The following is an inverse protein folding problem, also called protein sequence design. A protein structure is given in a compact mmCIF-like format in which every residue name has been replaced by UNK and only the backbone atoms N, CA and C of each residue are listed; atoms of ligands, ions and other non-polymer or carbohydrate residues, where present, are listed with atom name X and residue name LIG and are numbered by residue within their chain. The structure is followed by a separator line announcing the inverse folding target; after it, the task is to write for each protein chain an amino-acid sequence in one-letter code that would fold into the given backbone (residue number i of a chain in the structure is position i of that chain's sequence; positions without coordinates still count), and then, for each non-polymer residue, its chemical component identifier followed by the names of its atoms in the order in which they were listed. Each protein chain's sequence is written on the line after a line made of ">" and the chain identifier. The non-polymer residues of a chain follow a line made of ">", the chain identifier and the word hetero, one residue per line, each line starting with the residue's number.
data_IF_392719680676
#
_entry.id   IF_392719680676
#
_cell.length_a   1.000
_cell.length_b   1.000
_cell.length_c   1.000
_cell.angle_alpha   90.00
_cell.angle_beta   90.00
_cell.angle_gamma   90.00
#
_symmetry.space_group_name_H-M   'P 1'
#
loop_
_entity.id
_entity.type
_entity.pdbx_description
1 polymer ?
#
# COMPACT_ATOMS: atom_id res chain seq x y z
N UNK A 1 -23.34 -0.68 -0.17
CA UNK A 1 -22.16 -0.71 0.61
C UNK A 1 -21.25 0.16 -0.66
N UNK A 2 -20.35 0.92 -0.07
CA UNK A 2 -19.33 1.48 -0.47
C UNK A 2 -18.55 1.64 -1.15
N UNK A 3 -18.26 1.30 -2.43
CA UNK A 3 -17.16 0.90 -3.32
C UNK A 3 -15.92 1.42 -2.65
N UNK A 4 -15.24 0.46 -1.91
CA UNK A 4 -13.82 0.77 -1.59
C UNK A 4 -12.47 0.53 -2.45
N UNK A 5 -11.50 1.01 -2.31
CA UNK A 5 -10.82 1.27 -3.14
C UNK A 5 -9.56 0.01 -2.97
N UNK A 6 -8.91 -0.49 -3.28
CA UNK A 6 -7.80 -1.82 -2.88
C UNK A 6 -6.71 -1.53 -3.92
N UNK A 7 -5.28 -0.95 -2.80
CA UNK A 7 -3.96 -1.14 -3.14
C UNK A 7 -3.26 -2.26 -3.22
N UNK A 8 -2.75 -3.01 -4.06
CA UNK A 8 -2.21 -3.93 -4.05
C UNK A 8 -0.59 -3.72 -4.71
N UNK A 9 0.41 -3.88 -3.85
CA UNK A 9 1.86 -4.22 -4.30
C UNK A 9 2.08 -5.21 -4.78
N UNK A 10 2.79 -5.90 -6.11
CA UNK A 10 3.35 -7.03 -6.34
C UNK A 10 4.67 -6.64 -6.81
N UNK A 11 5.43 -7.64 -6.77
CA UNK A 11 6.90 -7.57 -7.39
C UNK A 11 6.68 -8.10 -8.90
N UNK A 12 8.21 -7.94 -9.67
CA UNK A 12 8.45 -8.20 -10.71
C UNK A 12 8.01 -9.58 -10.97
N UNK A 13 7.97 -10.57 -10.23
CA UNK A 13 7.12 -12.07 -10.76
C UNK A 13 5.88 -11.69 -10.48
N UNK A 14 5.25 -10.63 -9.78
CA UNK A 14 3.75 -10.86 -9.78
C UNK A 14 3.51 -10.99 -8.46
N UNK A 15 4.60 -11.66 -7.19
CA UNK A 15 4.06 -11.81 -6.14
C UNK A 15 3.29 -10.75 -5.45
N UNK A 16 2.72 -10.88 -4.38
CA UNK A 16 1.94 -10.00 -3.84
C UNK A 16 3.34 -10.15 -2.38
N UNK A 17 3.31 -8.35 -2.12
CA UNK A 17 3.81 -8.21 -1.19
C UNK A 17 3.58 -7.04 -0.07
N UNK A 18 2.14 -6.28 -0.72
CA UNK A 18 1.70 -5.49 0.26
C UNK A 18 0.52 -5.57 -0.26
N UNK A 19 -0.73 -4.98 0.58
CA UNK A 19 -2.38 -5.11 0.88
C UNK A 19 -2.53 -3.79 1.40
N UNK A 20 -3.51 -2.38 0.77
CA UNK A 20 -3.42 -1.48 1.58
C UNK A 20 -5.29 -1.24 1.01
N UNK A 21 -6.10 -1.20 1.95
CA UNK A 21 -7.67 -0.68 1.74
C UNK A 21 -7.85 0.64 1.72
N UNK A 22 -8.69 1.28 1.01
CA UNK A 22 -8.78 2.76 1.10
C UNK A 22 -9.91 2.76 2.24
N UNK A 23 -9.66 2.67 3.27
CA UNK A 23 -10.72 2.99 4.20
C UNK A 23 -11.07 4.64 4.49
N UNK A 24 -12.47 4.49 5.08
CA UNK A 24 -12.54 5.90 5.36
C UNK A 24 -11.94 6.67 6.09
N UNK A 25 -11.38 5.99 7.20
CA UNK A 25 -10.38 6.19 8.54
C UNK A 25 -8.93 7.01 7.68
N UNK A 26 -8.41 6.01 6.60
CA UNK A 26 -7.41 6.58 5.18
C UNK A 26 -7.90 7.93 4.59
N UNK A 27 -8.69 7.69 4.43
CA UNK A 27 -9.56 9.10 3.36
C UNK A 27 -9.12 10.59 4.58
N UNK A 28 -9.36 9.84 5.82
CA UNK A 28 -9.36 10.49 6.78
C UNK A 28 -8.04 11.62 7.26
N UNK A 29 -7.57 10.48 6.83
CA UNK A 29 -5.88 11.12 6.89
C UNK A 29 -5.03 10.48 5.86
N UNK A 30 -5.25 11.07 4.82
CA UNK A 30 -4.73 10.83 3.38
C UNK A 30 -2.50 10.84 3.31
N UNK A 31 -2.23 11.57 4.10
CA UNK A 31 -0.85 11.84 4.16
C UNK A 31 -0.14 10.91 5.26
N UNK A 32 -1.08 10.18 6.43
CA UNK A 32 -0.56 8.88 6.74
C UNK A 32 -0.47 8.12 5.80
N UNK A 33 -1.75 7.66 5.21
CA UNK A 33 -2.03 6.25 4.24
C UNK A 33 -0.57 6.70 2.97
N UNK A 34 -0.43 7.84 2.29
CA UNK A 34 0.43 8.18 1.44
C UNK A 34 2.03 7.47 2.52
N UNK A 35 2.20 7.78 3.43
CA UNK A 35 3.37 7.64 4.03
C UNK A 35 3.73 5.90 3.82
N UNK A 36 2.56 5.61 4.69
CA UNK A 36 2.90 4.14 5.11
C UNK A 36 2.81 3.16 3.48
N UNK A 37 2.72 3.84 2.48
CA UNK A 37 2.79 3.47 1.26
C UNK A 37 4.19 3.48 0.62
N UNK A 38 4.56 4.93 0.93
CA UNK A 38 5.73 5.03 0.48
C UNK A 38 6.86 4.08 1.48
N UNK A 39 6.68 3.99 2.42
CA UNK A 39 7.69 3.46 3.37
C UNK A 39 7.49 1.76 2.95
N UNK A 40 6.07 1.01 2.52
CA UNK A 40 6.04 -0.46 2.29
C UNK A 40 7.01 -0.24 0.92
N UNK A 41 6.30 0.73 0.18
CA UNK A 41 7.51 0.10 -1.11
C UNK A 41 8.89 -0.03 -1.04
N UNK A 42 9.98 1.36 -0.28
CA UNK A 42 10.81 1.10 0.35
C UNK A 42 11.45 0.03 1.08
N UNK A 43 10.64 -0.57 2.03
CA UNK A 43 10.84 -2.02 2.64
C UNK A 43 11.22 -3.37 1.65
N UNK A 44 10.45 -3.22 0.11
CA UNK A 44 10.26 -3.87 -0.50
C UNK A 44 11.53 -3.74 -1.54
N UNK A 45 12.29 -2.87 -1.80
CA UNK A 45 13.14 -2.08 -2.46
C UNK A 45 14.30 -2.68 -1.90
N UNK A 46 14.78 -2.48 -0.25
CA UNK A 46 15.53 -3.08 0.41
C UNK A 46 15.59 -4.21 0.64
N UNK A 47 14.68 -5.37 0.77
CA UNK A 47 14.94 -6.71 0.72
C UNK A 47 15.42 -7.25 -0.37
N UNK A 48 15.86 -6.73 -1.35
CA UNK A 48 16.66 -7.11 -2.77
C UNK A 48 17.59 -6.93 -2.61
N UNK A 49 18.00 -6.35 -1.52
CA UNK A 49 19.31 -6.33 -1.58
C UNK A 49 20.85 -6.93 -0.95
#
# INVERSE_FOLDING_TARGET
>A
MKPGYRLVIVDKAGVLVSEFQLTEAALAQPEAFVAALKQAVEDVEDEES
#
